data_IF_900376505075
#
_entry.id   IF_900376505075
#
_cell.length_a   1.000
_cell.length_b   1.000
_cell.length_c   1.000
_cell.angle_alpha   90.00
_cell.angle_beta   90.00
_cell.angle_gamma   90.00
#
_symmetry.space_group_name_H-M   'P 1'
#
loop_
_entity.id
_entity.type
_entity.pdbx_description
1 polymer ?
#
# COMPACT_ATOMS: atom_id res chain seq x y z
N UNK A 1 32.25 19.72 26.46
CA UNK A 1 32.42 18.44 25.67
C UNK A 1 30.87 18.12 26.00
N UNK A 2 29.71 18.27 26.80
CA UNK A 2 28.37 17.62 26.79
C UNK A 2 27.17 18.13 25.84
N UNK A 3 27.38 19.76 25.71
CA UNK A 3 26.89 19.56 24.17
C UNK A 3 26.82 18.87 22.79
N UNK A 4 27.98 18.45 22.79
CA UNK A 4 28.48 17.54 20.93
C UNK A 4 27.49 16.50 21.43
N UNK A 5 27.66 15.69 22.73
CA UNK A 5 26.53 14.39 22.65
C UNK A 5 25.64 14.29 22.76
N UNK A 6 24.69 15.83 23.52
CA UNK A 6 23.29 16.16 23.56
C UNK A 6 22.89 16.19 22.16
N UNK A 7 23.79 16.86 20.98
CA UNK A 7 23.66 16.77 19.91
C UNK A 7 23.48 15.44 18.76
N UNK A 8 24.49 14.76 19.38
CA UNK A 8 24.57 13.51 18.45
C UNK A 8 23.71 12.51 18.78
N UNK A 9 22.88 12.52 20.08
CA UNK A 9 22.05 11.51 20.45
C UNK A 9 20.99 11.89 19.60
N UNK A 10 20.40 13.03 19.66
CA UNK A 10 19.05 13.92 19.11
C UNK A 10 19.10 13.87 17.76
N UNK A 11 19.99 13.43 17.38
CA UNK A 11 20.06 13.24 15.83
C UNK A 11 20.09 11.53 15.33
N UNK A 12 20.68 11.01 16.53
CA UNK A 12 20.67 9.37 16.14
C UNK A 12 18.81 8.83 16.34
N UNK A 13 18.34 10.06 17.14
CA UNK A 13 17.02 9.65 17.33
C UNK A 13 15.82 10.10 16.11
N UNK A 14 16.44 11.35 15.60
CA UNK A 14 15.73 11.59 14.17
C UNK A 14 15.72 10.76 13.28
N UNK A 15 17.15 10.19 13.08
CA UNK A 15 17.44 9.09 12.06
C UNK A 15 16.78 8.16 11.88
N UNK A 16 17.02 7.14 13.15
CA UNK A 16 15.81 6.46 13.56
C UNK A 16 14.60 6.27 13.30
N UNK A 17 14.08 7.62 13.47
CA UNK A 17 12.27 7.65 13.19
C UNK A 17 12.03 7.99 12.03
N UNK A 18 13.08 8.41 11.40
CA UNK A 18 12.85 8.88 9.48
C UNK A 18 13.16 7.80 9.03
N UNK A 19 14.16 6.39 9.07
CA UNK A 19 14.07 5.20 8.28
C UNK A 19 13.23 4.42 8.74
N UNK A 20 12.47 4.41 10.23
CA UNK A 20 11.41 3.51 10.27
C UNK A 20 10.29 3.83 9.80
N UNK A 21 10.03 5.10 9.96
CA UNK A 21 8.52 6.13 9.38
C UNK A 21 8.76 5.94 7.69
N UNK A 22 9.84 5.64 6.97
CA UNK A 22 10.23 5.51 5.43
C UNK A 22 9.80 3.91 5.60
N UNK A 23 9.94 2.62 6.57
CA UNK A 23 9.78 1.51 6.53
C UNK A 23 8.80 1.33 6.36
N UNK A 24 7.56 1.57 7.17
CA UNK A 24 6.36 1.43 7.52
C UNK A 24 5.60 1.73 6.67
N UNK A 25 6.00 3.15 6.30
CA UNK A 25 5.01 3.29 4.67
C UNK A 25 5.31 2.85 3.79
N UNK A 26 6.38 1.95 3.60
CA UNK A 26 6.97 1.36 2.64
C UNK A 26 6.14 -0.52 2.78
N UNK A 27 6.25 -0.74 3.46
CA UNK A 27 5.26 -1.78 3.85
C UNK A 27 3.75 -1.66 4.18
N UNK A 28 3.47 -0.87 4.57
CA UNK A 28 1.67 -0.48 4.22
C UNK A 28 1.55 -0.46 2.37
N UNK A 29 2.74 0.88 1.47
CA UNK A 29 2.95 0.41 0.64
C UNK A 29 2.36 -1.01 -0.27
N UNK A 30 3.25 -1.94 0.47
CA UNK A 30 3.50 -3.19 -0.22
C UNK A 30 2.13 -4.41 0.15
N UNK A 31 1.61 -3.95 1.11
CA UNK A 31 0.36 -4.65 1.60
C UNK A 31 -0.70 -4.05 0.91
N UNK A 32 -1.09 -2.67 0.89
CA UNK A 32 -2.04 -2.24 -0.10
C UNK A 32 -1.83 -3.23 -1.48
N UNK A 33 -3.26 -3.57 -1.31
CA UNK A 33 -3.33 -4.75 -2.92
C UNK A 33 -3.34 -3.28 -3.83
N UNK A 34 -2.28 -3.21 -4.70
CA UNK A 34 -2.05 -2.46 -5.97
C UNK A 34 -3.85 -2.81 -6.46
N UNK A 35 -4.78 -2.42 -6.65
CA UNK A 35 -5.59 -2.16 -7.57
C UNK A 35 -5.04 -2.60 -8.77
N UNK A 36 -5.13 -3.98 -9.04
CA UNK A 36 -4.49 -4.66 -10.38
C UNK A 36 -5.89 -4.56 -11.13
N UNK A 37 -5.57 -3.32 -12.14
CA UNK A 37 -6.45 -2.81 -13.25
C UNK A 37 -6.34 -4.11 -13.59
N UNK A 38 -7.49 -5.57 -13.85
CA UNK A 38 -7.39 -6.30 -14.44
C UNK A 38 -7.00 -6.19 -15.78
N UNK A 39 -6.33 -6.49 -16.50
CA UNK A 39 -5.65 -6.32 -18.10
C UNK A 39 -6.83 -7.51 -18.20
N UNK A 40 -8.18 -7.04 -18.63
CA UNK A 40 -9.06 -8.38 -19.36
C UNK A 40 -8.72 -7.95 -20.65
N UNK A 41 -8.80 -9.04 -20.89
CA UNK A 41 -8.23 -9.38 -22.46
C UNK A 41 -9.31 -9.11 -23.38
N UNK A 42 -9.14 -8.42 -24.58
CA UNK A 42 -9.86 -7.33 -25.30
C UNK A 42 -11.56 -8.39 -25.44
N UNK A 43 -11.15 -9.87 -25.91
CA UNK A 43 -12.22 -10.33 -26.28
C UNK A 43 -13.22 -10.88 -24.60
N UNK A 44 -12.80 -10.54 -23.47
CA UNK A 44 -13.60 -10.68 -22.74
C UNK A 44 -13.94 -9.42 -22.07
N UNK A 45 -13.95 -8.53 -22.40
CA UNK A 45 -14.15 -7.18 -21.62
C UNK A 45 -15.76 -6.67 -22.30
N UNK A 46 -16.49 -7.37 -23.12
CA UNK A 46 -17.12 -7.45 -23.65
C UNK A 46 -18.39 -8.02 -22.57
N UNK A 47 -17.72 -9.62 -21.81
CA UNK A 47 -18.36 -9.95 -20.56
C UNK A 47 -18.66 -9.13 -18.93
N UNK A 48 -17.68 -8.25 -19.15
CA UNK A 48 -17.59 -7.12 -17.91
C UNK A 48 -18.85 -6.55 -17.72
N UNK A 49 -20.05 -6.18 -18.63
CA UNK A 49 -21.24 -5.53 -18.59
C UNK A 49 -22.16 -6.66 -18.05
N UNK A 50 -21.90 -7.84 -18.07
CA UNK A 50 -22.85 -9.29 -17.93
C UNK A 50 -23.29 -8.81 -16.00
N UNK A 51 -24.77 -8.74 -16.23
CA UNK A 51 -24.99 -8.85 -14.49
C UNK A 51 -24.81 -9.61 -13.25
N UNK A 52 -23.94 -10.91 -13.74
CA UNK A 52 -23.80 -11.94 -12.99
C UNK A 52 -22.52 -11.64 -12.89
N UNK A 53 -21.38 -11.37 -13.70
CA UNK A 53 -19.94 -11.05 -13.39
C UNK A 53 -19.94 -9.70 -12.69
N UNK A 54 -20.75 -8.32 -12.38
CA UNK A 54 -20.74 -7.27 -11.94
C UNK A 54 -21.04 -7.75 -9.94
N UNK A 55 -22.26 -8.51 -9.90
CA UNK A 55 -22.13 -9.32 -8.36
C UNK A 55 -21.12 -9.95 -8.65
N UNK A 56 -20.24 -10.67 -8.79
CA UNK A 56 -19.25 -11.63 -8.75
C UNK A 56 -18.04 -10.61 -8.07
N UNK A 57 -18.18 -9.59 -8.96
CA UNK A 57 -17.00 -8.71 -8.85
C UNK A 57 -17.20 -7.55 -7.58
N UNK A 58 -18.27 -7.12 -7.23
CA UNK A 58 -18.53 -6.45 -5.47
C UNK A 58 -18.35 -7.34 -4.61
N UNK A 59 -19.24 -8.97 -5.00
CA UNK A 59 -18.52 -9.60 -3.57
C UNK A 59 -17.16 -9.33 -3.43
N UNK A 60 -16.49 -10.10 -4.25
CA UNK A 60 -14.57 -9.93 -4.23
C UNK A 60 -14.47 -8.86 -3.96
N UNK A 61 -15.03 -7.48 -3.98
CA UNK A 61 -14.72 -6.20 -3.31
C UNK A 61 -15.14 -6.12 -1.82
N UNK A 62 -16.07 -6.25 -1.43
CA UNK A 62 -16.40 -6.80 -0.23
C UNK A 62 -15.82 -7.72 0.80
N UNK A 63 -15.22 -8.68 0.06
CA UNK A 63 -14.42 -9.37 0.90
C UNK A 63 -13.27 -8.65 0.85
N UNK A 64 -12.79 -8.66 0.46
CA UNK A 64 -11.02 -7.35 0.24
C UNK A 64 -11.36 -6.54 0.89
N UNK A 65 -12.29 -5.78 1.66
CA UNK A 65 -11.95 -4.35 2.49
C UNK A 65 -12.30 -5.28 3.94
#
# INVERSE_FOLDING_TARGET
>A
MEEHERRSRTRSFLIGGLVGASAAIAAARRLRPKQRRRITPAGLAAFEDAPCYRETVELEERSAQ
#
